data_IF_932139210655
#
_entry.id   IF_932139210655
#
_cell.length_a   1.000
_cell.length_b   1.000
_cell.length_c   1.000
_cell.angle_alpha   90.00
_cell.angle_beta   90.00
_cell.angle_gamma   90.00
#
_symmetry.space_group_name_H-M   'P 1'
#
loop_
_entity.id
_entity.type
_entity.pdbx_description
1 polymer ?
#
# COMPACT_ATOMS: atom_id res chain seq x y z
N UNK A 1 -45.02 7.49 -17.68
CA UNK A 1 -44.39 6.38 -16.42
C UNK A 1 -42.99 6.00 -16.85
N UNK A 2 -42.88 5.50 -18.20
CA UNK A 2 -41.67 5.03 -19.05
C UNK A 2 -40.37 5.25 -18.31
N UNK A 3 -40.21 7.10 -18.73
CA UNK A 3 -39.30 8.04 -18.91
C UNK A 3 -38.70 7.59 -17.29
N UNK A 4 -39.50 8.15 -16.58
CA UNK A 4 -39.21 8.09 -15.41
C UNK A 4 -38.05 7.14 -14.23
N UNK A 5 -38.31 5.76 -14.76
CA UNK A 5 -37.78 4.56 -14.20
C UNK A 5 -36.66 4.31 -14.99
N UNK A 6 -36.12 4.74 -15.77
CA UNK A 6 -34.92 4.86 -16.88
C UNK A 6 -33.96 6.34 -16.28
N UNK A 7 -34.43 7.13 -15.72
CA UNK A 7 -33.48 7.88 -14.90
C UNK A 7 -33.48 7.42 -13.37
N UNK A 8 -33.80 6.91 -12.59
CA UNK A 8 -33.52 6.20 -11.50
C UNK A 8 -32.42 5.10 -11.68
N UNK A 9 -33.01 4.15 -12.77
CA UNK A 9 -31.76 3.08 -13.04
C UNK A 9 -30.63 3.71 -13.34
N UNK A 10 -30.34 4.77 -13.93
CA UNK A 10 -29.02 5.23 -14.38
C UNK A 10 -28.16 5.68 -13.28
N UNK A 11 -28.55 6.61 -12.55
CA UNK A 11 -28.47 7.06 -11.20
C UNK A 11 -27.55 5.97 -10.08
N UNK A 12 -28.36 4.99 -9.95
CA UNK A 12 -28.19 3.62 -9.35
C UNK A 12 -26.83 3.62 -9.72
N UNK A 13 -26.49 3.12 -10.89
CA UNK A 13 -24.97 2.63 -11.28
C UNK A 13 -24.42 3.21 -11.47
N UNK A 14 -24.19 4.62 -11.72
CA UNK A 14 -23.29 5.90 -11.47
C UNK A 14 -23.00 5.73 -10.12
N UNK A 15 -23.67 5.37 -8.80
CA UNK A 15 -23.51 5.55 -7.90
C UNK A 15 -23.01 4.05 -7.06
N UNK A 16 -23.22 2.77 -8.14
CA UNK A 16 -22.57 1.51 -7.57
C UNK A 16 -20.97 1.87 -8.08
N UNK A 17 -20.73 2.60 -9.35
CA UNK A 17 -19.50 2.56 -9.87
C UNK A 17 -18.36 3.48 -8.84
N UNK A 18 -18.98 4.30 -7.76
CA UNK A 18 -17.90 5.22 -7.43
C UNK A 18 -17.52 4.45 -5.78
N UNK A 19 -18.30 3.11 -5.67
CA UNK A 19 -17.76 2.59 -4.67
C UNK A 19 -16.77 1.59 -4.76
N UNK A 20 -15.22 1.76 -4.81
CA UNK A 20 -14.41 1.02 -5.17
C UNK A 20 -14.47 0.05 -3.69
N UNK A 21 -14.55 -0.80 -4.07
CA UNK A 21 -14.69 -2.50 -3.37
C UNK A 21 -13.15 -2.40 -2.68
N UNK A 22 -12.93 -1.87 -1.54
CA UNK A 22 -11.57 -2.04 -0.64
C UNK A 22 -11.04 -3.82 -1.69
N UNK A 23 -9.63 -3.61 -1.93
CA UNK A 23 -9.12 -4.79 -1.86
C UNK A 23 -8.41 -5.12 -0.80
N UNK A 24 -8.94 -7.02 -0.76
CA UNK A 24 -7.89 -8.00 0.53
C UNK A 24 -6.73 -7.94 0.13
N UNK A 25 -5.94 -7.07 -1.02
CA UNK A 25 -4.57 -7.23 -1.23
C UNK A 25 -3.64 -6.72 -0.21
N UNK A 26 -3.07 -6.42 0.79
CA UNK A 26 -2.74 -5.30 1.44
C UNK A 26 -1.17 -5.28 0.53
N UNK A 27 -0.71 -4.03 0.95
CA UNK A 27 0.88 -3.92 0.34
C UNK A 27 1.99 -4.64 0.64
N UNK A 28 2.39 -6.17 0.20
CA UNK A 28 2.91 -6.94 0.46
C UNK A 28 4.63 -6.27 0.37
N UNK A 29 5.52 -6.40 0.98
CA UNK A 29 7.00 -5.97 0.50
C UNK A 29 7.93 -6.89 -0.12
N UNK A 30 8.27 -6.43 -0.65
CA UNK A 30 9.74 -6.98 -2.00
C UNK A 30 10.50 -6.42 -2.08
N UNK A 31 11.55 -7.33 -1.65
CA UNK A 31 13.54 -6.52 -2.16
C UNK A 31 13.67 -6.27 -3.78
N UNK A 32 14.14 -4.95 -3.39
CA UNK A 32 15.03 -4.73 -4.67
C UNK A 32 16.50 -4.88 -4.94
N UNK A 33 17.27 -4.61 -6.08
CA UNK A 33 18.49 -5.26 -5.38
C UNK A 33 19.23 -4.19 -5.28
N UNK A 34 18.79 -2.81 -5.14
CA UNK A 34 19.00 -0.75 -4.67
C UNK A 34 18.97 -0.99 -3.03
N UNK A 35 18.35 -2.19 -2.52
CA UNK A 35 18.22 -1.91 -0.84
C UNK A 35 16.52 -1.22 -0.82
N UNK A 36 16.06 -0.81 -2.05
CA UNK A 36 14.70 -0.85 -1.29
C UNK A 36 13.63 -1.72 -1.15
N UNK A 37 12.40 -1.68 -0.48
CA UNK A 37 11.33 -2.38 0.03
C UNK A 37 10.42 -1.83 -0.96
N UNK A 38 10.12 -2.16 -1.99
CA UNK A 38 8.77 -1.98 -2.92
C UNK A 38 7.43 -2.91 -2.71
N UNK A 39 6.41 -2.14 -2.47
CA UNK A 39 4.96 -2.25 -1.99
C UNK A 39 4.09 -1.59 -3.50
N UNK A 40 3.44 -2.77 -3.98
CA UNK A 40 2.39 -2.52 -4.98
C UNK A 40 1.18 -2.37 -4.57
N UNK A 41 0.47 -1.02 -4.64
CA UNK A 41 -0.60 -0.86 -4.20
C UNK A 41 -1.66 -0.84 -5.34
N UNK A 42 -3.21 -1.73 -4.80
CA UNK A 42 -4.36 -1.93 -5.39
C UNK A 42 -4.63 -0.28 -6.16
N UNK A 43 -5.14 -0.45 -7.37
CA UNK A 43 -5.66 0.66 -8.06
C UNK A 43 -7.01 1.63 -7.21
N UNK A 44 -6.22 2.71 -6.88
CA UNK A 44 -7.56 3.75 -6.14
C UNK A 44 -7.57 3.50 -4.63
N UNK A 45 -6.78 2.93 -4.19
CA UNK A 45 -6.51 2.51 -2.40
C UNK A 45 -5.25 3.51 -1.89
N UNK A 46 -5.31 4.36 -1.11
CA UNK A 46 -4.42 4.68 -0.42
C UNK A 46 -3.67 4.19 0.23
N UNK A 47 -2.58 4.29 1.06
CA UNK A 47 -1.47 3.27 2.03
C UNK A 47 -0.68 4.55 2.43
N UNK A 48 -0.58 4.49 3.70
CA UNK A 48 0.46 4.91 4.55
C UNK A 48 1.23 3.83 5.30
N UNK A 49 3.13 3.38 4.60
CA UNK A 49 3.76 2.46 5.15
C UNK A 49 4.99 2.71 5.83
N UNK A 50 5.61 2.52 6.92
CA UNK A 50 6.40 2.81 7.74
C UNK A 50 7.42 1.78 7.37
N UNK A 51 8.76 1.67 7.32
CA UNK A 51 9.87 0.64 7.60
C UNK A 51 10.68 0.81 8.71
N UNK A 52 11.19 0.00 9.43
CA UNK A 52 11.72 0.08 10.50
C UNK A 52 12.63 -1.17 9.90
N UNK A 53 14.05 -0.88 9.71
CA UNK A 53 15.30 -1.46 9.51
C UNK A 53 16.60 -1.87 10.35
N UNK A 54 16.67 -2.89 11.04
CA UNK A 54 17.71 -3.03 11.95
C UNK A 54 18.85 -3.76 11.21
N UNK A 55 20.04 -3.21 11.38
CA UNK A 55 21.31 -3.20 11.09
C UNK A 55 22.32 -2.77 11.87
N UNK A 56 23.53 -3.90 12.38
CA UNK A 56 24.12 -3.42 13.55
C UNK A 56 25.10 -3.08 13.24
N UNK A 57 25.62 -1.41 13.95
CA UNK A 57 25.08 -0.96 15.52
C UNK A 57 23.93 -0.21 15.85
N UNK A 58 23.45 -0.38 14.30
CA UNK A 58 22.37 1.08 14.87
C UNK A 58 20.59 0.48 13.97
N UNK A 59 19.71 1.34 14.23
CA UNK A 59 18.29 0.98 14.05
C UNK A 59 18.24 1.92 12.73
N UNK A 60 17.93 1.53 11.58
CA UNK A 60 17.33 2.32 10.62
C UNK A 60 15.91 2.61 10.40
N UNK A 61 15.62 3.82 9.94
CA UNK A 61 14.12 3.92 9.89
C UNK A 61 14.24 4.58 8.17
N UNK A 62 12.98 4.33 7.52
CA UNK A 62 13.25 4.48 6.10
C UNK A 62 13.33 5.88 5.91
N UNK A 63 14.07 6.73 4.93
CA UNK A 63 13.74 8.13 4.73
C UNK A 63 12.21 8.65 4.61
N UNK A 64 11.90 9.41 5.40
CA UNK A 64 10.42 9.85 5.84
C UNK A 64 9.46 8.58 6.82
N UNK A 65 10.06 8.95 7.55
CA UNK A 65 9.08 8.01 8.93
C UNK A 65 8.41 7.13 8.63
N UNK A 66 6.52 8.02 7.39
CA UNK A 66 5.79 7.86 6.79
C UNK A 66 5.32 7.99 5.53
N UNK A 67 5.46 7.05 4.39
CA UNK A 67 5.14 6.96 3.21
C UNK A 67 3.93 7.25 2.55
N UNK A 68 3.04 7.81 2.12
CA UNK A 68 1.93 8.12 1.70
C UNK A 68 1.85 8.09 -0.10
N UNK A 69 1.05 6.93 -0.53
CA UNK A 69 0.55 6.96 -1.71
C UNK A 69 -0.32 6.72 -2.45
N UNK A 70 -0.74 6.79 -3.23
CA UNK A 70 -2.21 5.87 -4.29
C UNK A 70 -2.16 5.35 -5.02
N UNK A 71 -2.19 4.12 -5.16
CA UNK A 71 -2.40 3.14 -6.20
C UNK A 71 -3.13 3.23 -7.84
N UNK A 72 -1.99 3.31 -8.40
CA UNK A 72 -1.41 2.14 -8.66
C UNK A 72 -0.21 2.53 -8.32
N UNK A 73 0.68 3.78 -7.80
CA UNK A 73 1.98 3.92 -7.07
C UNK A 73 2.46 3.13 -6.62
N UNK A 74 3.47 2.28 -6.65
CA UNK A 74 3.97 1.90 -5.08
C UNK A 74 4.90 2.49 -4.52
N UNK A 75 4.49 2.09 -3.50
CA UNK A 75 5.62 2.56 -2.04
C UNK A 75 6.96 2.48 -1.87
N UNK A 76 7.92 2.66 -1.91
CA UNK A 76 9.63 2.84 -1.83
C UNK A 76 10.08 3.13 -0.12
N UNK A 77 10.41 2.04 0.05
CA UNK A 77 11.33 2.68 1.47
C UNK A 77 12.79 2.21 1.37
N UNK A 78 14.21 2.91 1.42
CA UNK A 78 15.16 2.76 1.16
C UNK A 78 15.72 2.23 2.40
N UNK A 79 16.58 1.55 2.25
CA UNK A 79 17.49 0.80 3.25
C UNK A 79 18.78 0.35 3.09
N UNK A 80 20.14 0.25 3.70
CA UNK A 80 20.99 -0.26 3.56
C UNK A 80 20.86 -1.95 3.08
N UNK A 81 21.32 -2.38 1.82
CA UNK A 81 21.62 -3.37 1.01
C UNK A 81 22.32 -4.07 2.60
N UNK A 82 21.53 -5.69 3.10
CA UNK A 82 21.94 -6.54 3.90
C UNK A 82 20.91 -6.32 4.93
N UNK A 83 19.98 -5.05 5.04
CA UNK A 83 19.35 -4.71 6.50
C UNK A 83 17.95 -6.19 6.61
N UNK A 84 17.70 -6.24 7.94
CA UNK A 84 16.50 -6.90 8.07
C UNK A 84 15.52 -6.07 8.47
N UNK A 85 14.48 -5.56 7.56
CA UNK A 85 13.67 -5.01 7.55
C UNK A 85 12.10 -5.66 8.04
N UNK A 86 11.58 -5.19 9.08
CA UNK A 86 10.08 -4.61 9.42
C UNK A 86 9.34 -3.91 8.36
N UNK A 87 8.16 -4.08 7.91
CA UNK A 87 6.95 -3.02 7.18
C UNK A 87 6.00 -2.91 8.11
N UNK A 88 4.84 -1.82 8.36
CA UNK A 88 3.58 -1.91 8.49
C UNK A 88 3.45 -0.95 7.73
N UNK A 89 1.58 -0.73 7.44
CA UNK A 89 0.92 0.07 6.71
C UNK A 89 -0.89 0.00 6.95
N UNK A 90 -1.13 1.18 6.99
CA UNK A 90 -2.59 1.17 7.30
C UNK A 90 -2.92 2.08 5.72
N UNK A 91 -4.73 1.94 5.38
CA UNK A 91 -5.19 2.43 4.29
C UNK A 91 -6.32 2.14 4.22
N UNK A 92 -6.91 2.18 2.99
CA UNK A 92 -8.43 2.24 2.43
C UNK A 92 -8.77 0.94 2.56
N UNK A 93 -7.45 -0.06 2.09
CA UNK A 93 -7.99 -1.38 1.59
C UNK A 93 -7.64 -2.34 2.54
N UNK A 94 -8.61 -3.62 2.44
CA UNK A 94 -8.10 -4.34 3.59
C UNK A 94 -7.24 -5.61 3.35
N UNK A 95 -6.42 -6.13 4.74
CA UNK A 95 -6.83 -5.09 6.09
C UNK A 95 -6.37 -3.53 5.81
N UNK A 96 -7.19 -3.46 6.76
CA UNK A 96 -6.82 -1.19 7.17
C UNK A 96 -5.53 -1.16 7.63
N UNK A 97 -5.04 -2.46 8.39
CA UNK A 97 -4.01 -2.15 9.13
C UNK A 97 -2.91 -3.65 8.85
N UNK A 98 -1.95 -3.63 7.91
CA UNK A 98 -1.04 -4.72 7.54
C UNK A 98 0.09 -4.78 8.11
N UNK A 99 0.24 -6.04 9.31
CA UNK A 99 1.93 -6.25 9.52
C UNK A 99 2.96 -6.88 8.52
N UNK A 100 3.56 -6.45 7.98
CA UNK A 100 4.51 -7.46 7.01
C UNK A 100 5.40 -8.55 7.73
N UNK A 101 5.99 -9.10 6.61
CA UNK A 101 6.96 -10.08 7.29
C UNK A 101 8.04 -9.24 7.29
N UNK A 102 9.20 -9.77 7.97
CA UNK A 102 10.56 -9.37 7.77
C UNK A 102 10.96 -9.27 6.63
N UNK A 103 11.96 -8.66 5.56
CA UNK A 103 12.24 -8.87 4.44
C UNK A 103 14.40 -8.13 4.26
N UNK A 104 14.96 -8.79 3.72
CA UNK A 104 15.87 -8.50 3.55
C UNK A 104 15.94 -7.73 2.37
N UNK A 105 16.70 -6.32 2.43
CA UNK A 105 16.97 -5.42 1.89
C UNK A 105 17.94 -5.64 0.59
N UNK A 106 18.15 -5.67 -0.41
CA UNK A 106 18.55 -5.57 -1.65
C UNK A 106 18.78 -7.37 -2.11
N UNK A 107 18.33 -7.98 -1.23
CA UNK A 107 18.12 -9.44 -1.74
C UNK A 107 17.46 -9.37 -3.33
#
# INVERSE_FOLDING_TARGET
>A
MLRATAIFLAAGACSLLGLHQASATPPIPSSEPSGAIRMDLAPGEWWMCQGVGVQPPYVQFAPGYYQFEQGPNPVYLRFTPGADVWVTCMGTGLPLLYYGPIVKAGE
#
